data_IF_549268344677
#
_entry.id   IF_549268344677
#
_cell.length_a   1.000
_cell.length_b   1.000
_cell.length_c   1.000
_cell.angle_alpha   90.00
_cell.angle_beta   90.00
_cell.angle_gamma   90.00
#
_symmetry.space_group_name_H-M   'P 1'
#
loop_
_entity.id
_entity.type
_entity.pdbx_description
1 polymer ?
#
# COMPACT_ATOMS: atom_id res chain seq x y z
N UNK A 1 23.87 22.40 -9.52
CA UNK A 1 23.13 23.31 -9.46
C UNK A 1 22.01 22.48 -9.33
N UNK A 2 20.91 22.28 -8.06
CA UNK A 2 19.86 21.73 -8.02
C UNK A 2 18.60 22.62 -8.59
N UNK A 3 18.27 21.89 -9.74
CA UNK A 3 16.96 22.35 -10.35
C UNK A 3 15.76 21.94 -8.83
N UNK A 4 15.61 22.67 -7.75
CA UNK A 4 14.10 22.29 -7.49
C UNK A 4 13.14 22.54 -8.17
N UNK A 5 12.29 21.18 -8.22
CA UNK A 5 11.24 21.21 -9.03
C UNK A 5 10.08 22.41 -8.31
N UNK A 6 9.27 23.10 -9.23
CA UNK A 6 8.55 24.28 -8.51
C UNK A 6 7.64 23.21 -8.40
N UNK A 7 7.24 23.26 -7.44
CA UNK A 7 6.17 22.07 -7.07
C UNK A 7 4.56 23.18 -7.96
N UNK A 8 3.86 22.92 -9.08
CA UNK A 8 2.86 23.55 -9.82
C UNK A 8 1.77 23.16 -9.12
N UNK A 9 1.25 23.90 -8.28
CA UNK A 9 -0.14 23.89 -7.69
C UNK A 9 -1.18 23.82 -8.26
N UNK A 10 -1.07 24.50 -9.14
CA UNK A 10 -2.33 24.77 -10.35
C UNK A 10 -2.24 23.38 -11.19
N UNK A 11 -1.07 22.59 -11.62
CA UNK A 11 -1.05 21.25 -12.42
C UNK A 11 -1.51 20.38 -11.40
N UNK A 12 -0.95 20.46 -9.84
CA UNK A 12 -2.14 19.39 -8.76
C UNK A 12 -3.27 19.60 -9.04
N UNK A 13 -3.91 20.56 -8.72
CA UNK A 13 -5.52 20.64 -8.62
C UNK A 13 -5.83 20.39 -9.92
N UNK A 14 -5.50 21.12 -11.28
CA UNK A 14 -5.77 20.76 -12.23
C UNK A 14 -5.72 19.22 -12.73
N UNK A 15 -5.36 18.03 -12.21
CA UNK A 15 -4.94 16.85 -12.09
C UNK A 15 -6.27 16.57 -11.46
N UNK A 16 -6.87 16.49 -10.30
CA UNK A 16 -7.45 16.53 -9.60
C UNK A 16 -9.14 17.04 -9.67
N UNK A 17 -9.53 18.01 -10.78
CA UNK A 17 -10.54 18.58 -11.31
C UNK A 17 -10.33 17.57 -12.41
N UNK A 18 -9.73 17.06 -13.36
CA UNK A 18 -9.92 16.52 -14.69
C UNK A 18 -10.02 14.50 -14.47
N UNK A 19 -9.79 14.80 -13.45
CA UNK A 19 -10.28 12.97 -12.22
C UNK A 19 -11.94 13.26 -12.06
N UNK A 20 -12.29 14.41 -11.36
CA UNK A 20 -13.77 14.20 -10.87
C UNK A 20 -14.72 14.27 -11.93
N UNK A 21 -13.94 15.39 -13.36
CA UNK A 21 -14.93 15.55 -14.46
C UNK A 21 -14.68 14.42 -15.53
N UNK A 22 -14.17 13.45 -14.65
CA UNK A 22 -13.76 11.93 -15.95
C UNK A 22 -14.68 11.10 -15.31
N UNK A 23 -14.77 11.02 -13.74
CA UNK A 23 -15.70 9.89 -12.99
C UNK A 23 -17.22 10.64 -12.83
N UNK A 24 -17.72 11.99 -12.92
CA UNK A 24 -18.73 12.35 -13.42
C UNK A 24 -19.58 12.19 -14.98
N UNK A 25 -18.18 12.01 -16.03
CA UNK A 25 -18.84 11.83 -17.09
C UNK A 25 -19.16 10.63 -17.31
N UNK A 26 -18.68 9.55 -16.39
CA UNK A 26 -18.63 8.10 -16.68
C UNK A 26 -20.08 7.81 -15.40
N UNK A 27 -20.24 8.94 -14.68
CA UNK A 27 -21.70 8.44 -14.04
C UNK A 27 -22.74 8.91 -14.72
N UNK A 28 -22.69 9.64 -15.74
CA UNK A 28 -23.86 9.88 -16.47
C UNK A 28 -24.21 9.24 -17.80
N UNK A 29 -23.53 8.11 -17.68
CA UNK A 29 -23.58 7.19 -18.68
C UNK A 29 -24.62 5.97 -18.38
N UNK A 30 -25.91 5.46 -19.03
CA UNK A 30 -26.68 4.19 -19.22
C UNK A 30 -25.97 3.38 -19.91
N UNK A 31 -26.50 2.15 -19.13
CA UNK A 31 -25.72 0.86 -19.21
C UNK A 31 -26.82 -0.75 -19.49
N UNK A 32 -27.93 0.26 -19.58
CA UNK A 32 -28.98 -1.13 -20.06
C UNK A 32 -29.01 -1.34 -21.49
N UNK A 33 -28.15 -0.96 -22.93
CA UNK A 33 -27.55 -1.25 -23.43
C UNK A 33 -26.75 -2.73 -23.35
N UNK A 34 -26.25 -2.73 -22.45
CA UNK A 34 -24.66 -3.78 -22.03
C UNK A 34 -25.04 -5.49 -22.04
N UNK A 35 -24.29 -6.65 -22.27
CA UNK A 35 -24.54 -7.72 -21.69
C UNK A 35 -23.95 -8.06 -20.33
N UNK A 36 -24.37 -8.75 -19.35
CA UNK A 36 -23.69 -9.47 -18.09
C UNK A 36 -22.10 -9.68 -18.37
N UNK A 37 -21.79 -10.27 -19.21
CA UNK A 37 -20.08 -9.87 -19.59
C UNK A 37 -19.66 -8.74 -19.47
N UNK A 38 -20.18 -7.77 -20.38
CA UNK A 38 -19.49 -6.52 -20.04
C UNK A 38 -19.89 -5.72 -19.09
N UNK A 39 -20.60 -5.97 -18.32
CA UNK A 39 -21.08 -4.92 -17.03
C UNK A 39 -19.63 -5.65 -15.98
N UNK A 40 -19.45 -7.34 -16.30
CA UNK A 40 -18.10 -7.13 -15.34
C UNK A 40 -17.56 -7.15 -15.93
N UNK A 41 -16.99 -6.71 -17.15
CA UNK A 41 -15.68 -5.99 -17.45
C UNK A 41 -15.50 -4.71 -17.24
N UNK A 42 -16.62 -4.16 -17.04
CA UNK A 42 -16.64 -2.49 -16.39
C UNK A 42 -16.01 -2.84 -15.30
N UNK A 43 -17.26 -3.18 -13.97
CA UNK A 43 -16.91 -3.43 -12.29
C UNK A 43 -15.21 -4.06 -12.68
N UNK A 44 -14.40 -4.90 -13.10
CA UNK A 44 -13.04 -5.42 -13.20
C UNK A 44 -12.09 -3.86 -13.69
N UNK A 45 -12.80 -3.13 -14.25
CA UNK A 45 -11.88 -2.02 -14.50
C UNK A 45 -12.46 -0.79 -13.63
N UNK A 46 -13.72 -0.95 -13.16
CA UNK A 46 -13.22 0.13 -11.42
C UNK A 46 -12.62 -0.44 -10.33
N UNK A 47 -12.59 -1.33 -10.10
CA UNK A 47 -11.91 -2.42 -9.19
C UNK A 47 -10.60 -1.74 -9.24
N UNK A 48 -9.91 -1.91 -10.73
CA UNK A 48 -8.66 -0.93 -10.86
C UNK A 48 -8.69 -0.27 -10.69
N UNK A 49 -9.53 0.62 -10.77
CA UNK A 49 -9.10 2.52 -10.39
C UNK A 49 -9.28 2.49 -8.63
N UNK A 50 -9.84 1.54 -8.15
CA UNK A 50 -10.05 1.49 -6.91
C UNK A 50 -8.92 1.23 -5.55
N UNK A 51 -8.29 0.48 -6.64
CA UNK A 51 -6.58 -0.10 -6.22
C UNK A 51 -5.73 1.00 -6.08
N UNK A 52 -6.14 1.78 -7.33
CA UNK A 52 -4.46 2.76 -7.75
C UNK A 52 -4.18 4.06 -6.49
N UNK A 53 -5.97 4.50 -5.89
CA UNK A 53 -5.97 5.81 -5.17
C UNK A 53 -4.93 5.31 -4.43
N UNK A 54 -4.45 4.58 -3.44
CA UNK A 54 -4.24 4.17 -2.39
C UNK A 54 -2.35 4.79 -2.49
N UNK A 55 -1.83 4.25 -3.84
CA UNK A 55 -0.72 4.93 -4.33
C UNK A 55 -0.35 6.42 -5.03
N UNK A 56 -1.85 6.83 -4.66
CA UNK A 56 -1.81 8.39 -4.81
C UNK A 56 -1.66 8.85 -3.48
N UNK A 57 -2.17 8.32 -2.53
CA UNK A 57 -2.56 8.49 -0.92
C UNK A 57 -1.40 8.51 -0.17
N UNK A 58 -0.18 7.68 -0.35
CA UNK A 58 0.96 7.00 0.12
C UNK A 58 2.10 8.63 0.50
N UNK A 59 1.96 8.95 -0.97
CA UNK A 59 3.66 10.27 -1.53
C UNK A 59 2.80 11.40 -0.26
N UNK A 60 1.25 11.67 -0.37
CA UNK A 60 0.79 12.51 0.26
C UNK A 60 1.08 12.19 2.06
N UNK A 61 0.46 11.28 2.28
CA UNK A 61 0.92 10.87 3.78
C UNK A 61 2.11 11.36 4.34
N UNK A 62 2.97 10.63 3.66
CA UNK A 62 4.55 10.18 4.30
C UNK A 62 4.77 12.16 3.78
N UNK A 63 4.48 12.72 2.91
CA UNK A 63 5.00 14.29 3.16
C UNK A 63 4.25 14.90 4.37
N UNK A 64 2.97 14.72 4.24
CA UNK A 64 2.42 15.47 5.78
C UNK A 64 3.36 15.21 6.93
N UNK A 65 3.85 13.51 7.24
CA UNK A 65 4.70 12.78 8.09
C UNK A 65 6.07 13.33 8.26
N UNK A 66 6.89 14.09 7.00
CA UNK A 66 7.70 14.52 7.21
C UNK A 66 7.60 16.00 7.66
N UNK A 67 6.70 16.68 7.37
CA UNK A 67 6.68 18.28 7.06
C UNK A 67 6.18 18.83 8.61
N UNK A 68 4.83 18.24 9.00
CA UNK A 68 4.01 18.41 10.15
C UNK A 68 4.45 17.98 11.44
N UNK A 69 4.77 19.10 12.26
CA UNK A 69 4.71 18.60 13.99
C UNK A 69 3.75 17.91 14.41
N UNK A 70 3.52 17.33 15.28
CA UNK A 70 2.59 16.72 16.48
C UNK A 70 1.62 18.17 16.68
N UNK A 71 2.90 19.05 17.02
CA UNK A 71 1.98 20.50 17.55
C UNK A 71 0.79 20.99 16.81
N UNK A 72 1.26 21.32 15.43
CA UNK A 72 1.07 21.24 14.07
C UNK A 72 -0.49 21.07 13.57
N UNK A 73 -0.41 18.91 13.78
CA UNK A 73 -1.15 18.35 13.57
C UNK A 73 -2.73 17.93 14.87
N UNK A 74 -2.24 18.85 15.89
CA UNK A 74 -3.38 18.47 16.95
C UNK A 74 -3.23 17.25 17.55
N UNK A 75 -2.15 16.26 17.31
CA UNK A 75 -1.52 15.17 18.19
C UNK A 75 -1.07 14.38 16.81
N UNK A 76 -1.44 12.98 16.81
CA UNK A 76 -0.75 11.74 16.17
C UNK A 76 -1.43 11.95 14.72
N UNK A 77 -0.68 11.74 13.69
CA UNK A 77 -1.03 12.25 12.11
C UNK A 77 -2.10 10.95 11.79
N UNK A 78 -1.87 10.21 12.71
CA UNK A 78 -3.71 9.14 12.08
C UNK A 78 -4.72 9.86 12.64
N UNK A 79 -4.97 10.36 13.69
CA UNK A 79 -5.70 11.28 14.11
C UNK A 79 -6.18 12.78 13.26
N UNK A 80 -4.64 12.71 12.77
CA UNK A 80 -5.09 14.40 11.88
C UNK A 80 -5.97 13.87 10.67
N UNK A 81 -5.66 12.45 9.94
CA UNK A 81 -6.08 11.75 8.88
C UNK A 81 -7.57 11.43 8.96
N UNK A 82 -7.73 10.61 9.70
CA UNK A 82 -9.13 10.59 10.11
C UNK A 82 -9.96 11.63 10.43
N UNK A 83 -9.68 13.13 10.93
CA UNK A 83 -10.49 14.17 11.05
C UNK A 83 -11.06 14.64 9.68
N UNK A 84 -9.41 14.91 8.73
CA UNK A 84 -9.14 15.53 7.76
C UNK A 84 -10.18 14.44 6.30
N UNK A 85 -9.97 13.48 6.70
CA UNK A 85 -10.76 12.94 5.60
C UNK A 85 -12.42 11.94 5.94
N UNK A 86 -12.56 12.38 7.31
CA UNK A 86 -14.05 11.61 7.84
C UNK A 86 -14.30 10.33 8.04
N UNK A 87 -12.92 9.50 7.95
CA UNK A 87 -12.64 8.14 8.50
C UNK A 87 -13.01 7.63 9.89
N UNK A 88 -12.02 6.14 9.88
CA UNK A 88 -12.43 6.22 11.15
C UNK A 88 -10.71 5.92 11.41
N UNK A 89 -10.56 6.19 13.19
CA UNK A 89 -9.10 6.21 13.65
C UNK A 89 -8.16 4.98 13.38
N UNK A 90 -9.25 3.77 13.36
CA UNK A 90 -8.27 2.49 12.61
C UNK A 90 -7.95 2.49 10.87
N UNK A 91 -8.95 2.92 10.30
CA UNK A 91 -8.76 3.14 8.72
C UNK A 91 -7.48 3.84 8.49
N UNK A 92 -7.45 4.75 9.21
CA UNK A 92 -6.11 5.75 9.05
C UNK A 92 -5.44 5.66 9.71
N UNK A 93 -4.87 4.91 10.51
CA UNK A 93 -3.54 4.39 10.91
C UNK A 93 -3.10 2.93 9.87
N UNK A 94 -4.13 2.32 9.69
CA UNK A 94 -3.80 1.58 8.65
C UNK A 94 -3.29 2.25 7.59
N UNK A 95 -3.81 3.10 6.40
CA UNK A 95 -3.69 4.08 5.69
C UNK A 95 -2.05 4.61 6.18
N UNK A 96 -1.95 5.32 7.41
CA UNK A 96 -0.60 5.82 7.77
C UNK A 96 0.55 4.72 7.92
N UNK A 97 0.02 3.58 8.25
CA UNK A 97 1.38 2.31 8.72
C UNK A 97 1.45 1.74 6.93
N UNK A 98 0.72 1.80 5.89
CA UNK A 98 0.68 1.48 4.64
C UNK A 98 1.45 2.04 4.01
N UNK A 99 1.47 3.44 3.68
CA UNK A 99 2.17 4.86 3.59
C UNK A 99 2.87 4.82 3.47
N UNK A 100 3.42 4.05 4.94
CA UNK A 100 4.84 4.07 5.47
C UNK A 100 5.61 3.53 4.60
N UNK A 101 5.08 2.18 4.45
CA UNK A 101 5.87 0.75 3.90
C UNK A 101 6.08 0.60 2.50
N UNK A 102 4.86 1.20 2.09
CA UNK A 102 4.86 1.08 0.23
C UNK A 102 4.80 2.72 -0.69
N UNK A 103 4.91 3.78 0.57
CA UNK A 103 5.38 4.86 -0.14
C UNK A 103 6.74 5.43 -0.57
N UNK A 104 6.81 6.31 -1.29
CA UNK A 104 8.36 6.51 -1.70
C UNK A 104 8.86 6.95 -0.38
N UNK A 105 10.05 6.59 0.00
CA UNK A 105 11.35 6.78 1.15
C UNK A 105 12.45 7.96 0.99
N UNK A 106 12.62 8.85 1.92
CA UNK A 106 14.06 9.75 1.44
C UNK A 106 14.95 9.14 2.50
N UNK A 107 15.60 8.91 2.39
CA UNK A 107 17.38 8.71 2.86
C UNK A 107 17.37 9.94 3.70
N UNK A 108 18.72 9.71 4.60
CA UNK A 108 19.14 10.76 5.90
C UNK A 108 19.47 11.93 4.78
N UNK A 109 20.18 11.81 3.88
CA UNK A 109 20.79 13.02 2.50
C UNK A 109 19.93 13.28 1.16
N UNK A 110 18.52 12.80 1.77
CA UNK A 110 17.19 13.46 0.52
C UNK A 110 17.36 12.85 -0.54
N UNK A 111 18.33 11.52 -0.87
CA UNK A 111 17.93 10.62 -1.17
C UNK A 111 16.41 9.65 -1.24
N UNK A 112 15.73 9.58 -2.92
CA UNK A 112 15.07 8.40 -2.64
C UNK A 112 14.91 7.48 -2.38
N UNK A 113 14.78 6.61 -1.44
CA UNK A 113 15.05 5.17 -1.07
C UNK A 113 13.68 4.11 -1.91
N UNK A 114 13.60 3.61 -2.40
CA UNK A 114 12.57 2.37 -2.90
C UNK A 114 12.18 2.19 -1.45
N UNK A 115 10.47 1.70 -1.78
CA UNK A 115 9.96 0.67 -0.96
C UNK A 115 10.27 -0.34 -0.65
N UNK A 116 10.45 -0.86 0.71
CA UNK A 116 11.19 -2.00 0.77
C UNK A 116 10.16 -3.19 0.84
N UNK A 117 8.87 -3.45 0.16
CA UNK A 117 8.17 -4.38 -0.47
C UNK A 117 7.87 -3.41 -1.79
N UNK A 118 9.22 -3.66 -2.69
CA UNK A 118 9.03 -2.79 -4.03
C UNK A 118 8.29 -3.44 -5.17
N UNK A 119 7.97 -4.49 -5.13
CA UNK A 119 6.81 -4.95 -5.97
C UNK A 119 5.47 -4.79 -5.68
N UNK A 120 5.01 -5.43 -4.65
CA UNK A 120 3.68 -4.93 -3.85
C UNK A 120 3.46 -3.19 -4.45
N UNK A 121 4.59 -2.34 -3.73
CA UNK A 121 4.23 -0.86 -4.59
C UNK A 121 3.56 -0.61 -6.04
N UNK A 122 4.54 -1.53 -6.65
CA UNK A 122 4.58 -1.32 -7.94
C UNK A 122 3.02 -1.59 -8.88
N UNK A 123 3.19 -3.04 -8.13
CA UNK A 123 1.16 -4.00 -8.66
C UNK A 123 0.18 -2.84 -8.00
N UNK A 124 0.55 -2.11 -7.27
CA UNK A 124 -0.60 -1.70 -6.40
C UNK A 124 -0.97 -0.27 -6.98
N UNK A 125 0.56 0.35 -7.43
CA UNK A 125 0.26 1.43 -8.39
C UNK A 125 -0.32 1.21 -9.74
N UNK A 126 -0.62 -0.04 -9.86
CA UNK A 126 -0.73 -0.53 -11.57
C UNK A 126 -1.90 -0.70 -11.46
N UNK A 127 -2.95 -1.02 -10.25
CA UNK A 127 -3.96 -1.56 -9.55
C UNK A 127 -4.55 -2.74 -9.85
N UNK A 128 -3.67 -3.70 -9.61
CA UNK A 128 -3.05 -5.28 -9.56
C UNK A 128 -3.50 -5.72 -8.33
N UNK A 129 -2.80 -5.18 -7.35
CA UNK A 129 -3.12 -5.65 -6.03
C UNK A 129 -4.31 -4.38 -5.46
N UNK A 130 -5.80 -5.10 -4.32
CA UNK A 130 -6.58 -4.57 -3.62
C UNK A 130 -5.82 -4.34 -2.55
N UNK A 131 -6.26 -3.28 -1.42
CA UNK A 131 -5.59 -3.32 -0.03
C UNK A 131 -5.54 -4.42 0.98
N UNK A 132 -6.88 -5.17 0.94
CA UNK A 132 -6.87 -6.71 1.73
C UNK A 132 -5.58 -8.16 0.88
N UNK A 133 -5.32 -7.48 -0.58
CA UNK A 133 -3.94 -8.12 -0.35
C UNK A 133 -2.87 -7.66 -0.30
N UNK A 134 -2.66 -6.72 -0.35
CA UNK A 134 -1.58 -6.11 0.15
C UNK A 134 -1.38 -5.67 1.53
N UNK A 135 -2.45 -6.05 2.05
CA UNK A 135 -2.52 -6.41 3.52
C UNK A 135 -1.91 -7.73 4.06
N UNK A 136 -2.07 -8.72 3.47
CA UNK A 136 -1.71 -9.85 3.58
C UNK A 136 -0.10 -10.06 2.98
N UNK A 137 0.01 -9.23 2.08
CA UNK A 137 1.66 -9.37 1.74
C UNK A 137 2.45 -8.68 2.52
N UNK A 138 2.14 -7.85 3.41
CA UNK A 138 2.84 -6.80 3.84
C UNK A 138 2.95 -7.57 5.50
N UNK A 139 1.58 -8.13 6.21
CA UNK A 139 1.45 -9.10 7.11
C UNK A 139 2.56 -10.05 7.14
N UNK A 140 2.80 -11.19 5.97
CA UNK A 140 3.74 -11.99 5.69
C UNK A 140 5.32 -11.46 5.63
N UNK A 141 5.09 -10.28 4.72
CA UNK A 141 7.03 -9.54 4.86
C UNK A 141 7.33 -9.21 6.52
N UNK A 142 6.00 -8.50 7.48
CA UNK A 142 6.57 -8.15 8.81
C UNK A 142 6.66 -9.07 9.78
N UNK A 143 5.94 -10.53 9.49
CA UNK A 143 6.04 -11.97 10.51
C UNK A 143 7.03 -12.54 10.14
N UNK A 144 8.06 -12.02 8.67
CA UNK A 144 9.60 -13.51 8.69
C UNK A 144 10.62 -12.94 9.50
N UNK A 145 11.12 -13.80 10.18
CA UNK A 145 12.13 -14.11 11.17
C UNK A 145 13.19 -13.26 10.74
N UNK A 146 14.27 -12.42 11.46
CA UNK A 146 14.85 -12.04 11.36
C UNK A 146 16.56 -12.44 10.39
N UNK A 147 16.41 -13.31 11.06
CA UNK A 147 17.53 -14.47 10.56
C UNK A 147 17.30 -14.85 8.61
N UNK A 148 16.23 -14.52 8.70
CA UNK A 148 15.84 -14.54 6.68
C UNK A 148 16.52 -13.68 5.94
N UNK A 149 17.69 -13.89 5.24
CA UNK A 149 18.47 -12.56 4.45
C UNK A 149 17.45 -12.11 3.04
N UNK A 150 17.88 -10.99 2.96
CA UNK A 150 17.33 -10.04 2.35
C UNK A 150 16.93 -10.38 1.11
N UNK A 151 17.43 -10.70 0.37
CA UNK A 151 17.27 -11.84 -1.12
C UNK A 151 16.13 -12.54 -0.81
N UNK A 152 15.84 -13.38 0.15
CA UNK A 152 14.81 -14.31 0.10
C UNK A 152 13.66 -13.81 0.59
N UNK A 153 13.83 -12.69 1.66
CA UNK A 153 12.37 -11.79 1.43
C UNK A 153 12.14 -11.34 0.26
N UNK A 154 12.97 -10.66 -0.50
CA UNK A 154 12.79 -9.94 -1.71
C UNK A 154 11.84 -11.07 -2.32
N UNK A 155 12.78 -11.86 -2.66
CA UNK A 155 11.92 -13.42 -3.57
C UNK A 155 10.81 -13.17 -3.52
N UNK A 156 10.33 -13.53 -2.06
CA UNK A 156 9.03 -13.96 -1.71
C UNK A 156 7.93 -13.04 -1.52
N UNK A 157 8.50 -11.59 -1.12
CA UNK A 157 7.46 -10.29 -1.87
C UNK A 157 7.14 -10.48 -3.14
N UNK A 158 8.15 -10.68 -3.89
CA UNK A 158 7.77 -10.83 -5.22
C UNK A 158 6.82 -11.54 -5.82
N UNK A 159 7.51 -12.96 -5.53
CA UNK A 159 6.57 -14.08 -5.46
C UNK A 159 4.97 -13.62 -5.46
N UNK A 160 4.91 -13.41 -4.49
CA UNK A 160 3.84 -12.82 -3.59
C UNK A 160 2.93 -12.04 -4.40
N UNK A 161 3.54 -10.90 -4.42
CA UNK A 161 2.95 -9.63 -5.25
C UNK A 161 2.29 -10.23 -6.37
N UNK A 162 3.51 -11.19 -7.37
CA UNK A 162 3.00 -11.75 -8.44
C UNK A 162 1.45 -12.86 -8.78
N UNK A 163 1.52 -13.04 -7.50
CA UNK A 163 1.00 -14.51 -7.67
C UNK A 163 -0.60 -13.69 -6.94
N UNK A 164 -0.69 -12.99 -6.12
CA UNK A 164 -2.12 -11.70 -5.90
C UNK A 164 -2.61 -11.03 -6.86
N UNK A 165 -2.40 -10.71 -8.15
CA UNK A 165 -2.45 -10.48 -8.99
C UNK A 165 -3.44 -11.60 -9.68
N UNK A 166 -3.54 -12.63 -9.36
CA UNK A 166 -4.28 -13.85 -9.84
C UNK A 166 -5.56 -14.74 -9.08
N UNK A 167 -5.30 -14.61 -7.69
CA UNK A 167 -5.71 -15.25 -6.05
C UNK A 167 -6.98 -13.70 -5.83
N UNK A 168 -7.84 -14.66 -5.06
CA UNK A 168 -8.61 -13.84 -4.03
C UNK A 168 -7.48 -13.37 -2.65
N UNK A 169 -7.74 -12.60 -1.87
CA UNK A 169 -7.41 -11.94 -0.32
C UNK A 169 -7.27 -13.26 0.35
N UNK A 170 -8.15 -14.07 0.55
CA UNK A 170 -8.26 -15.17 1.02
C UNK A 170 -7.18 -16.84 0.68
N UNK A 171 -7.35 -16.77 -0.59
CA UNK A 171 -6.53 -17.41 -1.57
C UNK A 171 -4.71 -17.53 -0.70
N UNK A 172 -4.72 -15.73 -1.27
CA UNK A 172 -3.47 -15.47 -1.14
C UNK A 172 -2.97 -15.36 -0.37
N UNK A 173 -3.90 -15.42 1.44
CA UNK A 173 -3.41 -15.85 2.36
C UNK A 173 -3.18 -16.69 2.75
N UNK A 174 -3.59 -17.96 1.95
CA UNK A 174 -3.65 -19.39 2.04
C UNK A 174 -1.97 -19.78 1.55
N UNK A 175 -1.70 -19.05 0.47
CA UNK A 175 -0.49 -19.11 -0.13
C UNK A 175 0.53 -18.92 0.87
N UNK A 176 0.35 -17.45 1.11
CA UNK A 176 1.78 -17.27 2.46
C UNK A 176 1.58 -17.38 3.30
N UNK A 177 0.63 -18.36 4.08
CA UNK A 177 1.03 -19.28 4.92
C UNK A 177 2.03 -20.20 4.83
N UNK A 178 1.62 -21.07 3.94
CA UNK A 178 2.49 -22.01 3.05
C UNK A 178 3.64 -21.96 2.91
N UNK A 179 3.80 -21.05 2.38
CA UNK A 179 5.22 -20.09 1.90
C UNK A 179 5.59 -19.67 3.26
N UNK A 180 5.50 -19.26 4.42
CA UNK A 180 5.86 -19.09 5.76
C UNK A 180 5.94 -20.59 6.24
N UNK A 181 5.09 -21.41 6.31
CA UNK A 181 5.91 -22.77 6.76
C UNK A 181 6.97 -23.24 5.61
N UNK A 182 7.09 -23.20 4.95
CA UNK A 182 8.60 -23.62 3.80
C UNK A 182 9.77 -22.86 4.50
N UNK A 183 9.81 -21.89 4.48
CA UNK A 183 10.65 -20.87 4.98
C UNK A 183 11.08 -20.98 6.51
N UNK A 184 10.24 -21.27 7.09
CA UNK A 184 10.21 -21.94 8.78
C UNK A 184 10.34 -23.63 8.78
N UNK A 185 10.90 -24.33 8.05
CA UNK A 185 10.88 -25.65 7.45
C UNK A 185 11.44 -26.17 9.11
N UNK A 186 11.78 -25.98 10.21
CA UNK A 186 11.67 -26.49 11.20
C UNK A 186 11.42 -26.48 12.83
N UNK A 187 10.57 -25.45 12.32
CA UNK A 187 8.98 -24.76 13.66
C UNK A 187 9.97 -24.56 15.18
N UNK A 188 11.24 -25.28 15.03
CA UNK A 188 11.89 -25.37 16.67
C UNK A 188 12.37 -24.11 17.23
N UNK A 189 12.57 -22.91 16.00
CA UNK A 189 13.53 -21.59 16.55
C UNK A 189 11.86 -20.49 17.13
N UNK A 190 10.91 -21.31 17.24
CA UNK A 190 10.27 -19.86 18.24
C UNK A 190 10.80 -19.97 19.54
N UNK A 191 10.88 -20.56 20.02
CA UNK A 191 10.95 -20.89 21.71
C UNK A 191 12.52 -20.65 21.57
N UNK A 192 13.54 -20.35 21.15
CA UNK A 192 15.00 -20.39 21.59
C UNK A 192 15.94 -18.63 21.26
N UNK A 193 14.88 -18.26 20.27
CA UNK A 193 15.26 -16.26 20.17
C UNK A 193 14.69 -15.83 21.00
N UNK A 194 13.97 -16.23 22.03
CA UNK A 194 14.05 -15.23 23.26
C UNK A 194 14.92 -14.63 24.29
N UNK A 195 15.59 -14.15 23.81
CA UNK A 195 16.49 -13.60 25.19
C UNK A 195 15.60 -13.50 26.40
N UNK A 196 16.20 -14.44 27.37
CA UNK A 196 16.04 -14.73 28.43
C UNK A 196 16.27 -13.32 29.08
N UNK A 197 14.72 -12.68 29.71
CA UNK A 197 14.58 -11.76 30.41
C UNK A 197 15.48 -12.11 32.32
N UNK A 198 16.59 -11.13 31.62
CA UNK A 198 17.43 -10.94 33.58
C UNK A 198 16.63 -10.37 34.07
N UNK A 199 16.08 -11.19 35.27
CA UNK A 199 15.68 -11.01 36.49
C UNK A 199 16.34 -9.70 37.33
#
# INVERSE_FOLDING_TARGET
MSSGSIIDRDAISAAFDALDAALDGVAALGFDGLTPRECLALLTHCERLRRRLPAIEHPLINHVARQASPAELGGRLSHAVAEATLISRAEAARRVHTAADLGPRVGLTGEPIAPAPAATAAAQREGLLSPEQVAVIRKFCHQLPGWIDQATRERAETDLAREGTRYRPEQLAALAGTLDDCLNLDGLYRDEDQPAAAG
#
